data_IF_318612544033
#
_entry.id   IF_318612544033
#
_cell.length_a   1.000
_cell.length_b   1.000
_cell.length_c   1.000
_cell.angle_alpha   90.00
_cell.angle_beta   90.00
_cell.angle_gamma   90.00
#
_symmetry.space_group_name_H-M   'P 1'
#
loop_
_entity.id
_entity.type
_entity.pdbx_description
1 polymer ?
#
# COMPACT_ATOMS: atom_id res chain seq x y z
N UNK A 1 0.90 -12.39 -9.31
CA UNK A 1 1.91 -12.13 -10.39
C UNK A 1 1.40 -11.28 -11.41
N UNK A 2 1.25 -9.95 -11.88
CA UNK A 2 0.69 -9.40 -12.89
C UNK A 2 2.04 -9.74 -13.86
N UNK A 3 1.96 -10.79 -14.67
CA UNK A 3 3.24 -10.69 -15.55
C UNK A 3 3.17 -10.23 -17.22
N UNK A 4 2.94 -8.73 -17.25
CA UNK A 4 2.82 -7.66 -17.91
C UNK A 4 4.17 -7.06 -18.67
N UNK A 5 4.57 -7.88 -19.40
CA UNK A 5 6.12 -7.48 -20.34
C UNK A 5 6.04 -6.16 -20.92
N UNK A 6 7.08 -5.27 -20.63
CA UNK A 6 6.75 -3.91 -22.02
C UNK A 6 6.40 -3.70 -23.27
N UNK A 7 6.28 -4.95 -23.95
CA UNK A 7 5.29 -5.15 -25.15
C UNK A 7 3.96 -5.02 -24.45
N UNK A 8 3.54 -5.91 -23.95
CA UNK A 8 2.40 -5.94 -23.89
C UNK A 8 1.40 -4.93 -23.20
N UNK A 9 2.38 -4.40 -22.18
CA UNK A 9 1.68 -2.79 -21.86
C UNK A 9 1.61 -1.65 -23.13
N UNK A 10 2.81 -2.17 -23.85
CA UNK A 10 2.17 -0.89 -25.35
C UNK A 10 1.06 -1.25 -26.30
N UNK A 11 0.80 -2.97 -26.12
CA UNK A 11 -0.03 -3.10 -27.04
C UNK A 11 -1.73 -2.63 -26.15
N UNK A 12 -1.74 -2.58 -24.76
CA UNK A 12 -2.75 -2.64 -23.71
C UNK A 12 -3.33 -0.77 -24.38
N UNK A 13 -1.74 -0.23 -24.07
CA UNK A 13 -1.81 1.42 -24.39
C UNK A 13 -2.66 1.60 -25.82
N UNK A 14 -2.04 1.00 -26.84
CA UNK A 14 -2.22 1.40 -28.26
C UNK A 14 -3.91 0.49 -28.33
N UNK A 15 -4.56 -0.34 -27.56
CA UNK A 15 -5.97 -1.14 -27.43
C UNK A 15 -6.91 0.16 -26.98
N UNK A 16 -6.40 0.79 -25.38
CA UNK A 16 -7.19 1.87 -24.81
C UNK A 16 -7.38 2.83 -25.76
N UNK A 17 -5.88 3.70 -26.56
CA UNK A 17 -6.25 4.72 -27.76
C UNK A 17 -6.86 4.01 -28.32
N UNK A 18 -7.05 2.92 -28.85
CA UNK A 18 -8.25 2.79 -29.98
C UNK A 18 -9.48 2.95 -29.68
N UNK A 19 -10.03 2.53 -28.02
CA UNK A 19 -11.23 2.02 -28.06
C UNK A 19 -11.64 3.72 -27.19
N UNK A 20 -10.97 4.05 -26.79
CA UNK A 20 -11.30 5.41 -26.26
C UNK A 20 -10.99 6.60 -26.58
N UNK A 21 -9.69 6.83 -27.74
CA UNK A 21 -9.28 8.17 -28.61
C UNK A 21 -8.01 8.20 -27.66
N UNK A 22 -7.14 9.40 -28.62
CA UNK A 22 -5.67 9.59 -28.13
C UNK A 22 -5.75 10.63 -26.85
N UNK A 23 -7.37 11.33 -27.62
CA UNK A 23 -7.39 12.60 -26.48
C UNK A 23 -8.11 12.45 -25.36
N UNK A 24 -8.47 11.37 -25.65
CA UNK A 24 -9.60 11.28 -24.09
C UNK A 24 -8.60 10.90 -22.82
N UNK A 25 -7.86 10.05 -23.35
CA UNK A 25 -6.83 9.77 -22.44
C UNK A 25 -6.64 11.03 -21.10
N UNK A 26 -5.52 11.13 -21.98
CA UNK A 26 -5.18 12.61 -21.06
C UNK A 26 -6.16 13.43 -20.31
N UNK A 27 -7.44 14.21 -20.76
CA UNK A 27 -7.97 14.49 -21.01
C UNK A 27 -9.44 13.79 -19.05
N UNK A 28 -8.84 12.68 -19.49
CA UNK A 28 -9.51 12.14 -18.21
C UNK A 28 -8.62 11.70 -16.78
N UNK A 29 -7.32 11.61 -17.48
CA UNK A 29 -6.17 11.53 -16.27
C UNK A 29 -6.30 13.13 -15.53
N UNK A 30 -6.06 14.03 -16.36
CA UNK A 30 -6.28 15.17 -16.11
C UNK A 30 -7.57 15.62 -14.97
N UNK A 31 -8.68 15.14 -15.36
CA UNK A 31 -9.66 15.41 -14.70
C UNK A 31 -9.35 14.57 -13.14
N UNK A 32 -8.86 13.40 -12.78
CA UNK A 32 -8.96 12.19 -12.04
C UNK A 32 -7.65 12.75 -11.37
N UNK A 33 -6.27 13.43 -11.66
CA UNK A 33 -5.87 13.96 -10.85
C UNK A 33 -5.83 15.70 -10.03
N UNK A 34 -6.73 16.19 -10.96
CA UNK A 34 -7.51 17.66 -10.03
C UNK A 34 -8.11 17.05 -8.84
N UNK A 35 -8.88 15.73 -9.22
CA UNK A 35 -10.01 15.76 -7.77
C UNK A 35 -9.13 14.89 -7.11
N UNK A 36 -8.36 14.36 -7.58
CA UNK A 36 -7.49 13.63 -6.11
C UNK A 36 -6.39 14.64 -5.28
N UNK A 37 -5.78 15.69 -6.10
CA UNK A 37 -5.43 16.73 -5.77
C UNK A 37 -6.26 17.68 -4.90
N UNK A 38 -7.28 17.85 -5.27
CA UNK A 38 -8.40 18.54 -4.50
C UNK A 38 -8.73 17.74 -3.45
N UNK A 39 -8.88 16.50 -2.96
CA UNK A 39 -9.22 15.42 -2.04
C UNK A 39 -8.03 15.54 -1.11
N UNK A 40 -6.85 15.65 -1.64
CA UNK A 40 -5.54 15.89 -0.74
C UNK A 40 -5.77 17.05 -0.02
N UNK A 41 -5.71 18.05 -0.31
CA UNK A 41 -5.81 19.50 0.12
C UNK A 41 -6.93 19.49 1.24
N UNK A 42 -8.00 19.23 0.71
CA UNK A 42 -9.24 19.11 1.97
C UNK A 42 -8.42 17.92 3.19
N UNK A 43 -8.38 16.72 2.79
CA UNK A 43 -7.88 15.79 4.12
C UNK A 43 -6.59 16.64 4.73
N UNK A 44 -5.58 17.18 4.26
CA UNK A 44 -4.42 17.66 4.61
C UNK A 44 -5.57 18.72 5.70
N UNK A 45 -6.22 19.76 4.99
CA UNK A 45 -7.12 21.02 6.02
C UNK A 45 -7.40 20.00 6.79
N UNK A 46 -8.35 19.05 6.37
CA UNK A 46 -9.17 18.65 8.19
C UNK A 46 -8.44 18.35 8.93
N UNK A 47 -7.26 17.56 8.63
CA UNK A 47 -6.30 16.56 9.72
C UNK A 47 -5.37 18.13 10.23
N UNK A 48 -5.13 19.66 10.20
CA UNK A 48 -4.89 20.22 10.15
C UNK A 48 -5.87 20.77 11.56
N UNK A 49 -6.98 21.26 10.78
CA UNK A 49 -8.27 21.47 11.84
C UNK A 49 -8.51 20.65 12.79
N UNK A 50 -8.14 19.86 12.56
CA UNK A 50 -8.58 18.88 13.88
C UNK A 50 -6.87 18.91 15.15
N UNK A 51 -6.23 18.69 14.84
CA UNK A 51 -4.77 18.94 15.70
C UNK A 51 -4.74 19.94 15.79
N UNK A 52 -5.40 21.46 15.44
CA UNK A 52 -5.85 22.64 16.01
C UNK A 52 -6.97 22.47 17.13
N UNK A 53 -7.78 22.04 16.72
CA UNK A 53 -9.05 22.33 17.75
C UNK A 53 -8.99 21.01 19.13
N UNK A 54 -8.04 19.58 18.91
CA UNK A 54 -7.96 18.99 20.44
C UNK A 54 -7.17 19.19 21.22
N UNK A 55 -6.43 20.06 20.55
CA UNK A 55 -5.04 20.70 21.60
C UNK A 55 -4.08 19.34 21.60
N UNK A 56 -2.97 19.56 22.26
CA UNK A 56 -1.82 18.96 22.62
C UNK A 56 -1.59 17.15 23.06
N UNK A 57 -2.66 16.56 23.29
CA UNK A 57 -3.16 15.52 23.77
C UNK A 57 -3.42 14.62 22.62
N UNK A 58 -3.76 15.01 21.58
CA UNK A 58 -3.54 14.37 20.20
C UNK A 58 -2.19 14.29 19.31
N UNK A 59 -1.53 15.20 19.40
CA UNK A 59 -0.27 15.63 18.84
C UNK A 59 0.84 14.19 18.65
N UNK A 60 0.48 13.12 19.05
CA UNK A 60 0.58 11.47 19.26
C UNK A 60 -0.13 10.71 17.97
N UNK A 61 -0.69 11.14 17.87
CA UNK A 61 -1.89 10.70 16.83
C UNK A 61 -0.78 10.93 15.52
N UNK A 62 0.02 9.86 14.84
CA UNK A 62 0.79 10.10 13.62
C UNK A 62 -0.11 10.05 12.68
N UNK A 63 -0.53 10.94 11.63
CA UNK A 63 -1.25 11.01 10.57
C UNK A 63 -0.32 10.70 9.40
N UNK A 64 0.97 10.47 9.80
CA UNK A 64 2.05 10.02 8.62
C UNK A 64 1.24 8.39 8.72
N UNK A 65 0.81 7.43 9.43
CA UNK A 65 0.08 6.47 9.43
C UNK A 65 -0.75 6.08 8.47
N UNK A 66 -1.68 7.20 8.39
CA UNK A 66 -2.50 7.27 7.12
C UNK A 66 -1.82 7.99 5.76
N UNK A 67 -0.74 8.01 5.25
CA UNK A 67 -0.13 7.85 3.95
C UNK A 67 -0.57 7.56 3.56
N UNK A 68 -1.40 6.80 2.29
CA UNK A 68 -1.94 6.02 1.32
C UNK A 68 -0.94 5.17 0.57
N UNK A 69 0.43 6.14 0.50
CA UNK A 69 1.63 5.03 0.11
C UNK A 69 2.19 4.00 0.78
N UNK A 70 2.15 4.09 2.62
CA UNK A 70 2.49 3.45 3.28
C UNK A 70 2.03 2.78 3.92
N UNK A 71 0.54 2.92 3.54
CA UNK A 71 -0.27 2.15 4.03
C UNK A 71 -0.89 1.07 2.88
N UNK A 72 -0.43 1.36 1.60
CA UNK A 72 -0.38 0.55 0.58
C UNK A 72 0.70 -0.36 0.74
N UNK A 73 2.23 0.40 1.19
CA UNK A 73 3.17 -0.46 1.05
C UNK A 73 3.37 -1.77 2.15
N UNK A 74 2.56 -1.12 3.84
CA UNK A 74 2.23 -2.27 4.59
C UNK A 74 1.33 -3.41 3.85
N UNK A 75 0.35 -3.08 3.31
CA UNK A 75 -0.28 -4.35 3.46
C UNK A 75 -0.44 -5.20 2.10
N UNK A 76 0.24 -4.44 1.16
CA UNK A 76 0.94 -5.33 -0.29
C UNK A 76 2.00 -6.17 0.04
N UNK A 77 2.52 -5.48 0.68
CA UNK A 77 3.61 -6.71 1.03
C UNK A 77 3.69 -7.21 2.44
N UNK A 78 2.41 -7.27 3.47
CA UNK A 78 2.18 -7.97 4.11
C UNK A 78 1.60 -9.46 3.66
N UNK A 79 0.63 -9.05 2.67
CA UNK A 79 -0.02 -10.09 2.10
C UNK A 79 0.76 -11.19 1.75
N UNK A 80 1.80 -10.79 0.64
CA UNK A 80 3.00 -12.19 0.00
C UNK A 80 3.88 -12.05 0.86
N UNK A 81 3.73 -12.05 2.43
CA UNK A 81 4.81 -13.17 3.37
C UNK A 81 4.28 -13.43 4.62
N UNK A 82 3.24 -14.39 4.24
CA UNK A 82 3.02 -15.46 5.29
C UNK A 82 2.96 -16.57 4.82
N UNK A 83 4.70 -17.03 4.57
CA UNK A 83 4.84 -18.90 4.70
C UNK A 83 4.33 -19.03 6.65
N UNK A 84 3.69 -19.80 6.48
CA UNK A 84 3.23 -20.49 8.02
C UNK A 84 4.26 -20.89 8.42
N UNK A 85 5.28 -20.09 9.48
CA UNK A 85 5.95 -20.47 10.08
C UNK A 85 4.96 -21.36 11.63
N UNK A 86 5.06 -22.49 11.75
CA UNK A 86 4.35 -23.11 12.78
C UNK A 86 5.35 -22.89 13.65
N UNK A 87 5.23 -22.41 14.77
CA UNK A 87 6.47 -22.32 15.96
C UNK A 87 6.44 -23.82 16.61
N UNK A 88 7.80 -24.17 16.40
CA UNK A 88 7.91 -25.56 16.63
C UNK A 88 8.09 -25.59 17.98
N UNK A 89 6.79 -26.25 19.00
CA UNK A 89 6.71 -26.86 20.28
C UNK A 89 7.93 -26.51 21.22
N UNK A 90 7.34 -24.86 21.78
CA UNK A 90 8.82 -24.95 22.97
C UNK A 90 8.35 -25.24 24.07
N UNK A 91 8.05 -26.56 24.43
CA UNK A 91 8.41 -26.69 26.11
C UNK A 91 9.21 -26.16 26.59
N UNK A 92 8.60 -24.84 27.47
CA UNK A 92 8.85 -24.19 28.83
C UNK A 92 10.16 -23.55 28.25
N UNK A 93 10.13 -22.85 26.70
CA UNK A 93 11.01 -22.27 26.22
C UNK A 93 12.55 -22.37 25.95
N UNK A 94 12.47 -23.45 26.12
CA UNK A 94 13.89 -24.22 25.56
C UNK A 94 13.55 -24.65 24.63
N UNK A 95 14.72 -24.37 23.51
CA UNK A 95 14.82 -25.28 22.35
C UNK A 95 14.99 -26.96 22.90
N UNK A 96 13.91 -28.17 22.31
CA UNK A 96 14.77 -29.52 22.79
C UNK A 96 16.33 -29.48 22.12
N UNK A 97 17.18 -29.99 22.44
CA UNK A 97 18.43 -30.26 22.37
C UNK A 97 18.47 -31.04 21.03
N UNK A 98 19.14 -30.75 20.20
CA UNK A 98 19.55 -31.66 18.74
C UNK A 98 20.09 -33.00 19.04
N UNK A 99 19.57 -34.24 19.12
CA UNK A 99 20.16 -35.52 19.37
C UNK A 99 20.92 -35.93 18.22
N UNK A 100 22.13 -35.91 17.83
CA UNK A 100 22.96 -36.55 16.65
C UNK A 100 23.19 -37.88 17.10
N UNK A 101 22.67 -38.37 17.68
CA UNK A 101 22.76 -39.92 18.10
C UNK A 101 21.72 -40.61 17.02
N UNK A 102 20.94 -39.67 16.75
CA UNK A 102 19.25 -40.38 16.53
C UNK A 102 20.09 -40.83 14.97
N UNK A 103 20.51 -42.07 14.48
CA UNK A 103 20.27 -42.42 13.30
C UNK A 103 19.50 -44.06 13.33
#
# INVERSE_FOLDING_TARGET
MFGISGGEFVLLLLLALLIFGPDQLPKAAQQVGRVLRQLRTMANSASNDIKEGLGPEYKDFDVQDLNPKRFIQKHFWEEEDEPEKKPASRLNGKRPPFDDEAT
#
